data_IF_173736715133
#
_entry.id   IF_173736715133
#
_cell.length_a   1.000
_cell.length_b   1.000
_cell.length_c   1.000
_cell.angle_alpha   90.00
_cell.angle_beta   90.00
_cell.angle_gamma   90.00
#
_symmetry.space_group_name_H-M   'P 1'
#
loop_
_entity.id
_entity.type
_entity.pdbx_description
1 polymer ?
#
# COMPACT_ATOMS: atom_id res chain seq x y z
N UNK A 1 -2.92 -14.87 14.12
CA UNK A 1 -2.75 -14.56 12.71
C UNK A 1 -1.17 -14.11 13.19
N UNK A 2 -0.46 -13.84 12.12
CA UNK A 2 0.33 -12.88 11.76
C UNK A 2 0.42 -11.96 12.28
N UNK A 3 -0.82 -11.00 12.09
CA UNK A 3 -0.79 -9.35 12.28
C UNK A 3 -0.97 -9.47 14.11
N UNK A 4 -1.53 -10.45 15.17
CA UNK A 4 -1.68 -10.67 16.57
C UNK A 4 -0.40 -10.27 17.22
N UNK A 5 1.04 -11.11 16.50
CA UNK A 5 2.18 -11.47 16.61
C UNK A 5 2.93 -9.90 16.68
N UNK A 6 2.66 -9.33 15.13
CA UNK A 6 3.28 -8.18 15.19
C UNK A 6 2.87 -7.02 15.87
N UNK A 7 1.45 -7.25 16.71
CA UNK A 7 1.00 -6.45 17.83
C UNK A 7 1.37 -6.59 18.66
N UNK A 8 2.07 -7.66 19.01
CA UNK A 8 2.11 -8.20 20.32
C UNK A 8 3.80 -8.45 20.34
N UNK A 9 4.80 -8.15 18.84
CA UNK A 9 5.92 -7.62 19.16
C UNK A 9 6.17 -6.18 19.29
N UNK A 10 5.27 -5.20 19.25
CA UNK A 10 5.48 -3.79 19.20
C UNK A 10 4.90 -3.49 20.86
N UNK A 11 4.16 -3.82 21.63
CA UNK A 11 3.40 -3.65 22.68
C UNK A 11 4.46 -4.07 23.71
N UNK A 12 5.09 -5.82 23.63
CA UNK A 12 6.10 -5.93 24.11
C UNK A 12 7.20 -5.29 23.83
N UNK A 13 7.80 -4.69 23.04
CA UNK A 13 8.97 -3.25 22.87
C UNK A 13 8.44 -2.08 23.51
N UNK A 14 7.54 -2.11 24.31
CA UNK A 14 6.54 -1.32 25.34
C UNK A 14 6.24 0.21 24.24
N UNK A 15 5.62 -0.11 23.11
CA UNK A 15 4.82 0.62 22.09
C UNK A 15 3.16 0.81 22.56
N UNK A 16 2.89 1.72 22.40
CA UNK A 16 1.18 2.11 22.74
C UNK A 16 1.00 1.73 21.01
N UNK A 17 -0.05 1.12 20.31
CA UNK A 17 -0.21 0.71 19.36
C UNK A 17 -1.56 0.96 19.12
N UNK A 18 -1.55 1.38 17.83
CA UNK A 18 -2.96 1.89 17.19
C UNK A 18 -3.27 1.20 15.95
N UNK A 19 -4.03 0.16 15.24
CA UNK A 19 -4.55 -0.13 14.14
C UNK A 19 -5.96 0.42 14.00
N UNK A 20 -5.48 1.13 13.16
CA UNK A 20 -6.96 2.23 12.45
C UNK A 20 -7.63 1.42 11.25
N UNK A 21 -8.97 1.56 11.26
CA UNK A 21 -9.74 0.64 10.33
C UNK A 21 -9.55 1.36 8.95
N UNK A 22 -8.22 1.12 7.98
CA UNK A 22 -8.14 2.40 7.32
C UNK A 22 -8.85 2.65 5.70
N UNK A 23 -9.74 1.60 5.55
CA UNK A 23 -10.86 1.32 4.38
C UNK A 23 -11.66 2.35 4.62
N UNK A 24 -12.07 2.20 6.06
CA UNK A 24 -13.09 3.24 5.99
C UNK A 24 -14.55 2.40 6.74
N UNK A 25 -15.80 2.70 6.93
CA UNK A 25 -16.74 2.00 7.02
C UNK A 25 -17.49 1.11 5.75
N UNK A 26 -16.81 1.88 4.56
CA UNK A 26 -17.38 1.04 2.88
C UNK A 26 -16.28 0.39 2.51
N UNK A 27 -15.07 0.22 3.51
CA UNK A 27 -14.05 -0.89 2.92
C UNK A 27 -13.36 -0.56 1.41
N UNK A 28 -13.08 0.66 1.51
CA UNK A 28 -12.60 1.25 0.23
C UNK A 28 -11.11 0.72 0.01
N UNK A 29 -10.67 -0.31 -0.19
CA UNK A 29 -9.51 -1.02 -0.11
C UNK A 29 -8.60 -0.13 -1.42
N UNK A 30 -7.60 0.18 -1.72
CA UNK A 30 -6.51 1.02 -1.48
C UNK A 30 -6.96 2.81 -2.13
N UNK A 31 -7.74 3.19 -1.47
CA UNK A 31 -7.95 4.40 -1.70
C UNK A 31 -6.98 5.41 -0.40
N UNK A 32 -5.82 5.78 -1.65
CA UNK A 32 -5.13 6.74 -0.91
C UNK A 32 -5.10 7.56 0.07
N UNK A 33 -5.95 8.49 -0.35
CA UNK A 33 -5.59 9.85 0.72
C UNK A 33 -7.05 9.50 1.97
N UNK A 34 -7.64 8.59 1.58
CA UNK A 34 -8.59 8.16 2.90
C UNK A 34 -7.65 7.34 3.95
N UNK A 35 -7.16 6.24 3.38
CA UNK A 35 -6.67 5.50 4.26
C UNK A 35 -5.38 6.29 5.09
N UNK A 36 -4.42 7.40 4.30
CA UNK A 36 -3.57 8.37 4.75
C UNK A 36 -4.41 8.91 6.20
N UNK A 37 -5.53 10.02 5.62
CA UNK A 37 -6.39 10.60 6.26
C UNK A 37 -6.82 9.67 8.07
N UNK A 38 -7.37 8.46 7.45
CA UNK A 38 -8.04 7.29 8.19
C UNK A 38 -6.60 7.00 9.49
N UNK A 39 -5.36 6.81 9.25
CA UNK A 39 -4.33 6.54 10.24
C UNK A 39 -3.68 7.76 10.88
N UNK A 40 -3.80 8.80 10.04
CA UNK A 40 -3.61 10.15 10.98
C UNK A 40 -4.19 10.26 12.25
N UNK A 41 -5.61 10.25 11.97
CA UNK A 41 -6.75 10.74 12.62
C UNK A 41 -6.79 9.45 13.63
N UNK A 42 -6.16 8.21 13.01
CA UNK A 42 -6.48 7.40 14.43
C UNK A 42 -5.20 7.67 15.50
N UNK A 43 -4.03 8.07 14.92
CA UNK A 43 -3.34 8.61 15.70
C UNK A 43 -3.91 9.85 16.30
N UNK A 44 -3.94 10.70 16.04
CA UNK A 44 -4.94 11.89 16.44
C UNK A 44 -5.87 11.38 17.86
N UNK A 45 -6.92 10.48 17.32
CA UNK A 45 -7.75 9.76 18.34
C UNK A 45 -7.13 8.86 19.79
N UNK A 46 -5.71 8.45 19.63
CA UNK A 46 -4.88 7.56 20.10
C UNK A 46 -4.82 8.73 21.08
N UNK A 47 -3.60 10.10 20.94
CA UNK A 47 -3.15 10.64 21.29
C UNK A 47 -4.31 11.89 22.61
N UNK A 48 -5.34 11.74 21.72
CA UNK A 48 -6.71 12.39 22.56
C UNK A 48 -7.33 11.29 23.99
N UNK A 49 -7.34 10.41 23.46
CA UNK A 49 -7.90 9.45 24.53
C UNK A 49 -6.97 8.96 25.56
N UNK A 50 -5.70 9.10 25.32
CA UNK A 50 -4.65 8.88 26.37
C UNK A 50 -4.07 9.78 27.13
N UNK A 51 -4.77 10.99 26.55
CA UNK A 51 -3.95 12.57 26.92
C UNK A 51 -2.74 12.89 26.85
N UNK A 52 -2.56 12.33 25.62
CA UNK A 52 -1.48 12.83 25.48
C UNK A 52 -0.78 13.89 24.45
N UNK A 53 0.46 14.29 24.27
CA UNK A 53 0.78 15.91 23.61
C UNK A 53 0.81 15.33 22.35
N UNK A 54 0.31 16.28 21.35
CA UNK A 54 0.56 15.84 19.93
C UNK A 54 2.36 15.90 19.41
N UNK A 55 3.17 16.27 20.08
CA UNK A 55 4.71 16.07 19.89
C UNK A 55 4.99 14.42 20.30
N UNK A 56 4.04 13.53 20.91
CA UNK A 56 3.97 12.27 21.14
C UNK A 56 5.02 11.56 19.75
N UNK A 57 6.09 11.23 19.85
CA UNK A 57 6.52 10.47 18.83
C UNK A 57 6.09 9.34 18.24
N UNK A 58 5.45 9.23 16.92
CA UNK A 58 4.77 8.50 16.42
C UNK A 58 5.33 7.75 15.23
N UNK A 59 5.65 6.21 14.88
CA UNK A 59 6.18 5.74 13.87
C UNK A 59 5.14 4.96 13.14
N UNK A 60 5.03 4.89 12.04
CA UNK A 60 4.17 4.20 11.10
C UNK A 60 4.76 2.83 10.30
N UNK A 61 4.22 1.84 10.44
CA UNK A 61 4.41 0.46 9.58
C UNK A 61 3.27 -0.01 8.88
N UNK A 62 3.83 -0.78 7.81
CA UNK A 62 2.81 -1.34 7.08
C UNK A 62 3.50 -1.95 5.57
N UNK A 63 3.03 -3.59 5.62
CA UNK A 63 3.00 -4.37 4.64
C UNK A 63 2.06 -4.68 3.49
N UNK A 64 2.13 -5.18 2.40
CA UNK A 64 1.01 -5.22 1.26
C UNK A 64 0.22 -4.11 1.63
N UNK A 65 -1.41 -4.49 1.90
CA UNK A 65 -2.39 -3.59 1.67
C UNK A 65 -2.08 -2.67 2.82
N UNK A 66 -1.66 -3.29 3.97
CA UNK A 66 -1.13 -2.13 5.17
C UNK A 66 -0.60 -0.83 4.63
N UNK A 67 0.58 -1.33 3.51
CA UNK A 67 1.56 0.23 3.06
C UNK A 67 0.31 1.30 2.88
N UNK A 68 -0.72 1.06 2.46
CA UNK A 68 -1.08 2.29 1.53
C UNK A 68 -1.41 3.12 2.42
N UNK A 69 -2.21 2.79 4.06
CA UNK A 69 -2.22 3.94 4.89
C UNK A 69 -0.83 4.52 5.50
N UNK A 70 0.09 3.24 5.48
CA UNK A 70 1.72 4.16 6.11
C UNK A 70 2.10 4.75 5.02
N UNK A 71 2.06 4.92 3.86
CA UNK A 71 2.88 4.89 2.57
C UNK A 71 2.25 6.72 2.60
N UNK A 72 0.57 6.73 2.17
CA UNK A 72 0.13 7.55 2.12
C UNK A 72 -0.04 8.64 3.01
N UNK A 73 -0.35 7.68 4.44
CA UNK A 73 -0.25 9.09 6.05
C UNK A 73 0.96 9.83 6.03
N UNK A 74 2.22 9.08 5.43
CA UNK A 74 3.26 9.89 5.15
C UNK A 74 3.39 11.05 4.52
N UNK A 75 2.64 10.75 3.38
CA UNK A 75 2.98 12.04 2.26
C UNK A 75 1.82 12.98 2.40
N UNK A 76 0.89 12.88 3.70
CA UNK A 76 0.04 13.28 3.72
C UNK A 76 -0.15 14.30 5.02
N UNK A 77 0.86 14.05 5.64
CA UNK A 77 0.71 14.02 7.15
C UNK A 77 1.22 15.88 7.12
N UNK A 78 2.27 15.99 6.43
CA UNK A 78 2.96 17.64 6.22
C UNK A 78 2.04 18.68 5.74
N UNK A 79 0.95 18.41 4.93
CA UNK A 79 -0.08 19.57 4.63
C UNK A 79 -1.31 18.93 6.16
N UNK A 80 -2.24 17.34 6.00
CA UNK A 80 -3.03 17.28 6.74
C UNK A 80 -2.85 16.85 8.43
N UNK A 81 -1.90 16.94 8.69
CA UNK A 81 -1.56 16.74 10.79
C UNK A 81 -0.25 16.67 10.70
N UNK A 82 0.31 18.34 10.06
CA UNK A 82 1.57 18.71 10.12
C UNK A 82 1.69 19.37 12.00
N UNK A 83 1.05 18.77 12.76
CA UNK A 83 1.26 19.18 14.26
C UNK A 83 1.71 17.19 14.61
N UNK A 84 1.25 16.40 14.24
CA UNK A 84 2.49 15.28 14.54
C UNK A 84 3.39 14.94 14.53
N UNK A 85 4.16 14.60 15.56
CA UNK A 85 5.39 14.47 15.68
C UNK A 85 5.79 12.77 14.75
N UNK A 86 5.79 12.68 13.72
CA UNK A 86 5.89 11.50 12.66
C UNK A 86 7.70 11.31 12.71
N UNK A 87 8.11 10.04 13.49
CA UNK A 87 9.69 10.38 13.17
C UNK A 87 10.05 9.09 12.15
N UNK A 88 9.48 8.37 11.92
CA UNK A 88 9.20 7.60 10.83
C UNK A 88 8.22 6.94 10.09
N UNK A 89 8.74 6.82 8.72
CA UNK A 89 7.37 5.24 8.47
C UNK A 89 8.19 4.24 7.68
N UNK A 90 7.61 3.32 7.60
CA UNK A 90 8.10 1.74 7.28
C UNK A 90 7.16 1.19 6.19
N UNK A 91 7.21 1.28 5.12
CA UNK A 91 5.89 0.64 4.15
C UNK A 91 6.89 -0.44 3.34
N UNK A 92 6.12 -1.52 3.39
CA UNK A 92 7.08 -2.54 2.60
C UNK A 92 5.84 -3.22 1.53
N UNK A 93 6.50 -4.28 0.14
CA UNK A 93 5.22 -4.63 -0.55
C UNK A 93 3.87 -3.80 -0.85
N UNK A 94 5.14 -2.65 -1.41
CA UNK A 94 3.88 -1.73 -1.99
C UNK A 94 3.18 -1.92 -3.13
N UNK A 95 1.63 -1.12 -3.04
CA UNK A 95 1.09 -1.46 -4.45
C UNK A 95 1.26 0.41 -5.00
N UNK A 96 2.75 0.54 -5.46
CA UNK A 96 2.45 2.16 -5.89
C UNK A 96 1.58 2.41 -7.09
N UNK A 97 1.32 1.90 -8.13
CA UNK A 97 0.42 2.11 -9.69
C UNK A 97 -0.20 1.04 -9.54
N UNK A 98 -1.59 0.71 -9.42
CA UNK A 98 -2.06 0.11 -9.71
C UNK A 98 -2.54 -0.93 -11.12
N UNK A 99 -1.91 0.10 -12.04
CA UNK A 99 -2.31 -0.22 -13.54
C UNK A 99 -1.13 -1.01 -14.02
N UNK A 100 -0.07 -1.01 -13.38
CA UNK A 100 1.28 -2.30 -13.49
C UNK A 100 1.08 -3.34 -12.62
N UNK A 101 0.40 -3.26 -11.88
CA UNK A 101 0.21 -4.36 -11.00
C UNK A 101 -0.85 -5.28 -11.39
N UNK A 102 -2.01 -4.72 -12.19
CA UNK A 102 -3.21 -5.50 -12.40
C UNK A 102 -2.39 -6.41 -13.76
N UNK A 103 -1.88 -6.32 -15.11
CA UNK A 103 -1.39 -7.20 -16.05
C UNK A 103 -0.46 -8.39 -15.01
N UNK A 104 0.17 -8.21 -13.66
CA UNK A 104 0.80 -8.62 -13.07
C UNK A 104 0.63 -9.61 -12.54
N UNK A 105 -0.52 -9.55 -11.52
CA UNK A 105 -1.58 -10.60 -10.85
C UNK A 105 -2.16 -11.21 -12.02
N UNK A 106 -2.67 -10.49 -13.49
CA UNK A 106 -3.55 -11.34 -14.14
C UNK A 106 -3.15 -12.96 -14.41
N UNK A 107 -3.93 -13.79 -14.16
CA UNK A 107 -3.80 -15.21 -14.40
C UNK A 107 -2.60 -16.06 -13.38
N UNK A 108 -2.40 -14.75 -11.74
CA UNK A 108 -1.57 -15.59 -11.41
C UNK A 108 -2.35 -16.32 -9.92
N UNK A 109 -1.81 -17.56 -9.73
CA UNK A 109 -2.60 -18.85 -8.85
C UNK A 109 -2.41 -18.50 -7.35
N UNK A 110 -1.75 -17.34 -6.60
CA UNK A 110 -2.26 -17.06 -5.50
C UNK A 110 -2.84 -15.48 -5.35
N UNK A 111 -2.83 -14.72 -6.69
CA UNK A 111 -3.60 -13.61 -5.88
C UNK A 111 -4.16 -12.69 -7.56
N UNK A 112 -4.55 -13.86 -8.18
CA UNK A 112 -5.56 -13.00 -9.06
C UNK A 112 -6.74 -12.95 -8.40
N UNK A 113 -7.65 -12.96 -7.45
CA UNK A 113 -8.33 -12.66 -6.37
C UNK A 113 -8.52 -11.30 -6.49
N UNK A 114 -7.33 -10.50 -6.00
CA UNK A 114 -7.40 -9.39 -5.91
C UNK A 114 -7.71 -8.56 -6.62
N UNK A 115 -7.81 -8.96 -7.80
CA UNK A 115 -8.51 -8.25 -9.26
C UNK A 115 -9.69 -7.23 -8.92
N UNK A 116 -10.72 -8.50 -8.71
CA UNK A 116 -12.50 -8.21 -7.99
C UNK A 116 -12.09 -7.50 -7.24
N UNK A 117 -11.53 -7.82 -6.19
CA UNK A 117 -11.49 -6.57 -4.68
C UNK A 117 -11.47 -5.20 -5.39
N UNK A 118 -10.30 -4.88 -5.81
CA UNK A 118 -9.91 -3.48 -6.45
C UNK A 118 -11.41 -2.81 -7.13
N UNK A 119 -12.05 -3.18 -7.84
CA UNK A 119 -13.10 -3.23 -8.79
C UNK A 119 -14.30 -2.68 -7.32
N UNK A 120 -14.57 -3.71 -6.74
CA UNK A 120 -15.44 -3.25 -5.17
C UNK A 120 -15.04 -2.16 -4.91
N UNK A 121 -13.86 -1.98 -4.55
CA UNK A 121 -13.06 -0.89 -4.27
C UNK A 121 -13.85 0.57 -4.34
N UNK A 122 -13.50 0.19 -5.81
CA UNK A 122 -13.82 1.65 -7.02
C UNK A 122 -14.95 1.77 -7.37
N UNK A 123 -15.57 0.99 -7.35
CA UNK A 123 -17.00 0.74 -7.42
C UNK A 123 -17.70 1.91 -6.50
N UNK A 124 -17.39 1.73 -4.89
CA UNK A 124 -17.78 2.02 -3.75
C UNK A 124 -17.08 3.68 -3.47
N UNK A 125 -15.95 4.03 -3.93
CA UNK A 125 -15.11 5.10 -3.94
C UNK A 125 -15.50 6.27 -4.89
N UNK A 126 -15.78 5.14 -5.69
CA UNK A 126 -16.06 6.59 -7.18
C UNK A 126 -17.07 6.62 -8.16
N UNK A 127 -18.02 5.62 -7.64
CA UNK A 127 -18.79 5.58 -8.45
C UNK A 127 -19.46 4.58 -9.32
N UNK A 128 -18.48 3.59 -9.77
CA UNK A 128 -18.25 3.06 -10.98
C UNK A 128 -19.38 2.80 -11.71
N UNK A 129 -20.15 2.81 -12.74
CA UNK A 129 -20.91 1.68 -13.77
C UNK A 129 -20.17 0.58 -13.68
N UNK A 130 -20.43 -0.23 -13.33
CA UNK A 130 -20.17 -1.64 -13.01
C UNK A 130 -20.80 -2.08 -14.58
N UNK A 131 -22.22 -2.06 -15.06
CA UNK A 131 -22.96 -2.05 -16.00
C UNK A 131 -22.49 -2.32 -17.08
N UNK A 132 -21.18 -0.72 -17.30
CA UNK A 132 -21.30 0.06 -18.56
C UNK A 132 -19.56 -1.22 -19.08
N UNK A 133 -19.04 -1.90 -18.21
CA UNK A 133 -17.60 -2.39 -18.77
C UNK A 133 -17.85 -3.91 -18.30
N UNK A 134 -18.25 -4.26 -16.84
CA UNK A 134 -18.45 -6.03 -16.34
C UNK A 134 -19.06 -6.83 -17.12
N UNK A 135 -18.22 -7.85 -17.00
CA UNK A 135 -18.68 -8.95 -17.70
C UNK A 135 -19.96 -10.44 -17.08
N UNK A 136 -20.49 -10.72 -17.19
CA UNK A 136 -21.38 -12.05 -16.40
C UNK A 136 -20.78 -12.27 -15.31
N UNK A 137 -19.53 -13.06 -15.91
CA UNK A 137 -18.80 -13.88 -14.99
C UNK A 137 -17.70 -12.83 -13.83
N UNK A 138 -17.59 -11.70 -14.70
CA UNK A 138 -16.37 -10.54 -13.29
C UNK A 138 -17.78 -10.31 -12.36
N UNK A 139 -19.50 -10.27 -12.39
CA UNK A 139 -20.06 -10.00 -11.30
C UNK A 139 -20.50 -10.97 -10.97
N UNK A 140 -20.32 -12.34 -11.01
CA UNK A 140 -20.07 -13.66 -10.36
C UNK A 140 -18.77 -13.25 -9.55
N UNK A 141 -17.98 -13.17 -9.74
CA UNK A 141 -16.75 -13.09 -8.76
C UNK A 141 -16.83 -11.93 -7.92
N UNK A 142 -17.21 -10.65 -8.03
CA UNK A 142 -17.42 -9.77 -7.21
C UNK A 142 -18.41 -9.90 -6.13
N UNK A 143 -19.67 -10.15 -6.92
CA UNK A 143 -20.47 -10.76 -5.68
C UNK A 143 -19.97 -11.83 -4.54
N UNK A 144 -18.58 -12.54 -4.98
CA UNK A 144 -18.39 -13.38 -3.96
C UNK A 144 -17.54 -12.85 -2.76
N UNK A 145 -16.45 -12.24 -3.81
CA UNK A 145 -15.10 -11.11 -3.14
C UNK A 145 -15.96 -10.10 -2.28
N UNK A 146 -17.32 -9.11 -2.64
CA UNK A 146 -17.80 -8.43 -1.78
C UNK A 146 -17.97 -8.50 -0.24
N UNK A 147 -18.26 -9.58 0.04
CA UNK A 147 -18.52 -10.40 1.54
C UNK A 147 -17.60 -11.09 1.81
N UNK A 148 -16.43 -10.95 1.68
CA UNK A 148 -15.23 -12.06 1.85
C UNK A 148 -14.23 -11.54 2.57
N UNK A 149 -12.56 -11.82 3.33
CA UNK A 149 -11.89 -11.35 3.70
C UNK A 149 -10.99 -11.71 2.88
N UNK A 150 -9.61 -11.35 2.38
CA UNK A 150 -8.60 -11.12 1.57
C UNK A 150 -7.86 -12.87 2.16
N UNK A 151 -8.23 -13.37 2.93
CA UNK A 151 -7.65 -14.97 3.17
C UNK A 151 -8.35 -15.68 3.00
N UNK A 152 -9.51 -15.12 2.38
CA UNK A 152 -10.49 -16.25 1.96
C UNK A 152 -10.97 -16.39 0.57
N UNK A 153 -10.65 -15.30 0.00
CA UNK A 153 -10.68 -15.32 -2.00
C UNK A 153 -9.55 -15.50 -2.74
N UNK A 154 -8.30 -15.13 -2.03
CA UNK A 154 -7.12 -14.39 -3.28
C UNK A 154 -6.25 -15.62 -4.06
N UNK A 155 -6.43 -16.91 -3.50
CA UNK A 155 -6.20 -18.30 -4.12
C UNK A 155 -7.12 -19.43 -4.71
N UNK A 156 -8.71 -18.50 -4.72
CA UNK A 156 -9.88 -19.30 -4.96
C UNK A 156 -9.84 -19.29 -6.60
N UNK A 157 -9.37 -18.31 -7.47
CA UNK A 157 -9.16 -17.56 -8.43
C UNK A 157 -7.75 -17.91 -9.80
N UNK A 158 -7.33 -18.99 -9.47
CA UNK A 158 -6.08 -19.24 -10.32
C UNK A 158 -5.98 -19.14 -11.74
N UNK A 159 -7.18 -18.62 -12.66
CA UNK A 159 -7.69 -18.60 -13.70
C UNK A 159 -8.09 -17.44 -14.02
N UNK A 160 -8.58 -16.82 -13.06
CA UNK A 160 -8.86 -14.88 -13.68
C UNK A 160 -8.12 -14.23 -14.00
N UNK A 161 -8.37 -13.56 -15.21
CA UNK A 161 -7.61 -12.45 -15.80
C UNK A 161 -8.62 -11.35 -15.64
N UNK A 162 -8.01 -10.19 -16.23
CA UNK A 162 -8.11 -8.85 -15.74
C UNK A 162 -9.19 -8.94 -17.29
N UNK A 163 -9.01 -9.49 -18.06
CA UNK A 163 -9.56 -9.51 -19.71
C UNK A 163 -10.87 -10.64 -19.07
N UNK A 164 -10.91 -11.39 -18.12
CA UNK A 164 -12.26 -11.99 -18.01
C UNK A 164 -13.33 -11.31 -17.41
N UNK A 165 -12.96 -10.31 -16.73
CA UNK A 165 -13.74 -9.35 -15.70
C UNK A 165 -14.26 -8.21 -16.74
N UNK A 166 -13.60 -8.19 -17.93
CA UNK A 166 -14.75 -7.21 -18.67
C UNK A 166 -15.42 -7.56 -19.79
N UNK A 167 -16.58 -7.26 -20.51
CA UNK A 167 -16.85 -7.46 -21.42
C UNK A 167 -16.78 -6.66 -22.50
N UNK A 168 -17.20 -7.01 -24.34
CA UNK A 168 -16.94 -6.05 -25.65
C UNK A 168 -17.05 -4.81 -24.96
N UNK A 169 -17.03 -3.71 -25.66
CA UNK A 169 -15.52 -3.87 -26.17
C UNK A 169 -14.36 -3.65 -25.74
N UNK A 170 -14.47 -3.75 -24.05
CA UNK A 170 -13.26 -3.78 -23.46
C UNK A 170 -12.59 -5.07 -23.44
N UNK A 171 -11.15 -4.84 -23.34
CA UNK A 171 -10.37 -6.45 -22.72
C UNK A 171 -9.24 -6.39 -22.10
N UNK A 172 -9.81 -5.28 -21.45
CA UNK A 172 -8.85 -5.28 -19.86
C UNK A 172 -9.33 -4.23 -19.44
N UNK A 173 -9.25 -4.59 -17.73
CA UNK A 173 -10.13 -3.45 -16.83
C UNK A 173 -8.80 -2.20 -17.14
N UNK A 174 -8.21 -2.38 -17.99
CA UNK A 174 -6.73 -1.27 -18.04
C UNK A 174 -7.71 -0.43 -19.43
N UNK A 175 -8.48 -1.17 -20.27
CA UNK A 175 -9.22 -0.33 -21.48
C UNK A 175 -10.33 0.95 -20.98
N UNK A 176 -11.10 0.36 -19.60
CA UNK A 176 -12.16 1.95 -19.63
C UNK A 176 -11.52 2.77 -18.55
N UNK A 177 -11.84 3.53 -19.09
CA UNK A 177 -11.24 5.21 -18.80
C UNK A 177 -11.56 5.31 -17.21
N UNK A 178 -12.66 5.59 -16.79
CA UNK A 178 -13.21 5.65 -15.52
C UNK A 178 -12.47 4.56 -14.50
N UNK A 179 -11.86 3.43 -14.89
CA UNK A 179 -11.08 2.72 -13.78
C UNK A 179 -9.70 3.10 -13.71
N UNK A 180 -9.15 3.94 -14.85
CA UNK A 180 -7.73 4.61 -15.23
C UNK A 180 -8.08 5.57 -14.66
N UNK A 181 -8.59 6.26 -14.73
CA UNK A 181 -8.89 7.43 -13.71
C UNK A 181 -8.35 7.34 -12.48
N UNK A 182 -9.74 6.38 -11.28
CA UNK A 182 -9.72 5.88 -10.50
C UNK A 182 -8.08 5.62 -9.91
N UNK A 183 -7.18 4.81 -10.54
CA UNK A 183 -5.74 4.22 -10.55
C UNK A 183 -5.04 5.26 -10.32
N UNK A 184 -5.06 5.76 -11.66
CA UNK A 184 -3.93 7.14 -11.84
C UNK A 184 -4.62 8.52 -10.34
N UNK A 185 -5.78 7.83 -9.64
CA UNK A 185 -5.84 9.24 -8.95
C UNK A 185 -5.07 8.82 -7.30
N UNK A 186 -4.81 7.35 -7.38
CA UNK A 186 -4.45 6.83 -6.22
C UNK A 186 -2.96 6.22 -6.31
N UNK A 187 -2.17 6.17 -7.23
CA UNK A 187 -0.75 6.52 -7.87
C UNK A 187 0.01 7.40 -6.59
N UNK A 188 0.75 6.38 -5.98
CA UNK A 188 1.59 6.53 -4.25
C UNK A 188 2.95 7.40 -4.92
N UNK A 189 3.08 8.37 -4.18
CA UNK A 189 4.08 9.61 -4.82
C UNK A 189 3.61 10.64 -4.92
N UNK A 190 2.06 10.63 -5.45
CA UNK A 190 1.91 12.13 -6.39
C UNK A 190 1.15 12.61 -5.68
N UNK A 191 0.32 13.05 -4.19
CA UNK A 191 -0.02 13.78 -3.51
C UNK A 191 0.54 14.55 -2.56
N UNK A 192 2.14 14.35 -2.43
CA UNK A 192 2.79 15.04 -1.72
C UNK A 192 4.09 14.53 -1.27
N UNK A 193 4.97 15.01 -0.26
CA UNK A 193 6.10 15.06 -0.04
C UNK A 193 6.44 14.42 1.25
N UNK A 194 6.53 13.21 1.55
CA UNK A 194 7.12 12.97 3.55
C UNK A 194 8.02 13.96 4.12
N UNK A 195 7.84 14.71 5.11
CA UNK A 195 8.88 15.08 5.88
C UNK A 195 9.88 14.04 7.00
N UNK A 196 9.13 12.77 6.66
CA UNK A 196 9.67 12.12 7.86
C UNK A 196 10.41 11.11 7.19
N UNK A 197 12.05 9.92 7.57
CA UNK A 197 12.33 9.32 7.21
C UNK A 197 11.58 8.15 6.94
N UNK A 198 11.77 7.72 5.52
CA UNK A 198 10.87 6.74 4.89
C UNK A 198 11.78 5.35 4.77
N UNK A 199 11.62 4.65 5.05
CA UNK A 199 11.89 2.71 5.03
C UNK A 199 11.18 2.25 4.05
N UNK A 200 11.68 1.86 2.68
CA UNK A 200 10.68 1.49 1.50
C UNK A 200 11.44 -0.22 1.57
N UNK A 201 10.35 -1.13 0.94
CA UNK A 201 10.96 -2.47 1.09
C UNK A 201 9.96 -3.18 -0.07
N UNK A 202 10.70 -4.23 -0.59
CA UNK A 202 9.88 -4.89 -1.62
C UNK A 202 10.61 -6.19 -1.68
N UNK A 203 10.06 -7.51 -2.25
CA UNK A 203 10.48 -8.43 -2.39
C UNK A 203 10.95 -8.60 -3.97
N UNK A 204 11.87 -9.74 -4.35
CA UNK A 204 12.00 -9.62 -5.98
C UNK A 204 12.43 -11.01 -6.26
N UNK A 205 10.92 -11.68 -6.40
CA UNK A 205 11.34 -13.24 -6.86
C UNK A 205 11.52 -13.67 -8.48
N UNK A 206 11.05 -13.05 -9.26
CA UNK A 206 11.11 -12.77 -10.28
C UNK A 206 11.51 -11.90 -11.32
N UNK A 207 11.77 -11.66 -12.45
CA UNK A 207 12.19 -10.37 -13.15
C UNK A 207 11.05 -9.13 -13.33
N UNK A 208 10.17 -9.54 -13.03
CA UNK A 208 9.22 -8.18 -12.70
C UNK A 208 9.19 -7.82 -11.03
N UNK A 209 8.99 -8.38 -10.36
CA UNK A 209 8.15 -8.54 -8.83
C UNK A 209 8.65 -9.33 -7.66
N UNK A 210 7.27 -8.95 -7.04
CA UNK A 210 7.70 -10.21 -5.52
C UNK A 210 6.44 -11.41 -5.72
N UNK A 211 5.85 -11.47 -7.30
CA UNK A 211 4.89 -12.50 -7.35
C UNK A 211 3.33 -11.30 -7.13
N UNK A 212 3.47 -10.44 -6.79
CA UNK A 212 1.98 -9.27 -6.50
C UNK A 212 2.54 -8.24 -6.74
N UNK A 213 3.59 -7.39 -5.89
CA UNK A 213 4.39 -5.77 -5.75
C UNK A 213 5.06 -6.09 -7.05
N UNK A 214 5.23 -4.66 -8.16
CA UNK A 214 6.73 -4.42 -8.65
C UNK A 214 7.27 -3.68 -8.72
N UNK A 215 8.51 -4.47 -8.08
CA UNK A 215 10.15 -4.28 -7.54
C UNK A 215 10.66 -2.57 -8.22
N UNK A 216 10.02 -2.45 -9.38
CA UNK A 216 10.49 -1.59 -10.38
C UNK A 216 9.77 -0.21 -9.82
N UNK A 217 8.34 -0.17 -9.36
CA UNK A 217 7.64 0.94 -9.14
C UNK A 217 7.98 1.26 -7.35
N UNK A 218 8.07 0.22 -6.54
CA UNK A 218 8.51 0.87 -5.31
C UNK A 218 10.42 1.71 -5.71
N UNK A 219 10.89 0.80 -6.20
CA UNK A 219 12.06 1.64 -6.67
C UNK A 219 12.13 2.92 -7.33
N UNK A 220 11.13 3.60 -8.09
CA UNK A 220 10.25 4.59 -8.41
C UNK A 220 10.01 5.70 -7.44
N UNK A 221 9.36 5.13 -6.53
CA UNK A 221 8.59 5.50 -5.35
C UNK A 221 9.88 5.91 -4.95
N UNK A 222 10.73 5.42 -4.36
CA UNK A 222 12.33 5.81 -3.16
C UNK A 222 12.87 7.03 -4.02
N UNK A 223 13.07 6.94 -5.29
CA UNK A 223 13.93 7.48 -6.02
C UNK A 223 13.31 8.71 -6.22
N UNK A 224 11.71 9.06 -6.39
CA UNK A 224 10.83 10.10 -6.50
C UNK A 224 10.98 11.05 -5.57
N UNK A 225 11.16 10.37 -4.21
CA UNK A 225 11.10 10.59 -2.66
C UNK A 225 12.53 11.25 -2.46
N UNK A 226 13.64 10.50 -2.87
CA UNK A 226 15.06 11.09 -2.80
C UNK A 226 15.24 11.92 -3.77
N UNK A 227 14.67 12.59 -4.78
CA UNK A 227 14.48 13.76 -5.61
C UNK A 227 14.12 15.02 -5.20
N UNK A 228 12.88 14.36 -4.30
CA UNK A 228 12.44 15.69 -3.17
C UNK A 228 13.07 16.01 -2.03
N UNK A 229 14.24 14.95 -1.94
CA UNK A 229 14.40 15.67 -0.46
C UNK A 229 14.69 14.51 0.77
N UNK A 230 13.44 14.09 0.51
CA UNK A 230 13.63 12.89 1.54
C UNK A 230 14.56 12.01 1.76
N UNK A 231 14.23 11.50 3.14
CA UNK A 231 15.68 10.72 3.69
C UNK A 231 14.96 9.16 3.54
N UNK A 232 15.23 8.64 2.36
CA UNK A 232 14.64 7.33 2.29
C UNK A 232 15.85 6.19 2.89
N UNK A 233 15.78 4.83 3.20
CA UNK A 233 16.33 3.82 2.70
C UNK A 233 15.16 2.82 2.24
N UNK A 234 15.87 2.18 0.91
CA UNK A 234 15.10 1.71 0.32
C UNK A 234 15.97 0.09 0.52
N UNK A 235 15.03 -1.00 0.68
CA UNK A 235 15.55 -2.40 0.49
C UNK A 235 14.77 -3.08 -0.08
N UNK A 236 15.85 -3.90 -1.63
CA UNK A 236 14.99 -5.18 -2.64
C UNK A 236 15.22 -6.31 -1.61
N UNK A 237 14.36 -7.45 -1.75
CA UNK A 237 14.94 -8.70 -1.10
C UNK A 237 14.76 -9.88 -2.35
N UNK A 238 16.36 -9.74 -2.68
CA UNK A 238 16.09 -10.61 -4.17
C UNK A 238 15.92 -12.43 -3.80
N UNK A 239 15.39 -12.63 -4.48
CA UNK A 239 15.00 -14.44 -4.33
C UNK A 239 13.32 -14.49 -3.59
N UNK A 240 13.13 -13.58 -3.16
CA UNK A 240 12.00 -13.43 -2.08
C UNK A 240 10.64 -13.21 -2.84
N UNK A 241 9.74 -14.33 -2.58
CA UNK A 241 8.05 -13.75 -3.01
C UNK A 241 7.78 -12.67 -2.26
N UNK A 242 6.05 -12.21 -2.08
CA UNK A 242 5.83 -11.24 -1.54
C UNK A 242 5.10 -11.78 0.08
N UNK A 243 5.01 -12.98 0.46
CA UNK A 243 4.86 -13.54 1.49
C UNK A 243 6.06 -14.21 2.21
N UNK A 244 7.35 -14.28 1.41
CA UNK A 244 9.02 -14.56 1.98
C UNK A 244 9.67 -12.90 2.72
N UNK A 245 8.86 -12.08 1.66
CA UNK A 245 10.25 -10.75 1.99
C UNK A 245 9.41 -9.89 3.31
N UNK A 246 7.95 -10.41 3.22
CA UNK A 246 7.40 -9.96 5.21
C UNK A 246 8.33 -10.24 6.30
N UNK A 247 8.53 -11.44 6.52
CA UNK A 247 9.84 -11.48 8.35
C UNK A 247 10.62 -10.57 8.07
N UNK A 248 11.50 -10.50 7.00
CA UNK A 248 12.59 -9.49 6.65
C UNK A 248 12.06 -8.21 6.28
N UNK A 249 11.24 -7.64 6.12
CA UNK A 249 10.68 -6.25 6.24
C UNK A 249 10.54 -5.79 7.46
N UNK A 250 9.63 -7.02 8.17
CA UNK A 250 9.09 -6.99 9.65
C UNK A 250 10.41 -6.41 10.56
N UNK A 251 11.20 -7.62 10.57
CA UNK A 251 12.90 -7.35 11.31
C UNK A 251 13.22 -6.18 11.16
N UNK A 252 14.02 -5.68 9.76
CA UNK A 252 14.47 -4.43 9.31
C UNK A 252 13.24 -3.07 9.54
N UNK A 253 12.27 -2.84 9.76
CA UNK A 253 11.35 -1.95 9.68
C UNK A 253 11.41 -1.90 11.74
N UNK A 254 11.45 -3.00 12.57
CA UNK A 254 11.05 -3.11 13.87
C UNK A 254 12.99 -1.65 14.76
N UNK A 255 13.83 -2.23 13.64
CA UNK A 255 15.41 -1.57 13.60
C UNK A 255 15.21 -0.50 13.35
N UNK A 256 14.55 -0.09 12.19
CA UNK A 256 14.75 1.18 11.77
C UNK A 256 13.85 2.21 12.54
N UNK A 257 12.87 1.98 13.06
CA UNK A 257 12.00 2.56 14.10
C UNK A 257 12.04 2.77 15.14
N UNK A 258 12.83 1.64 15.85
CA UNK A 258 13.62 2.11 17.07
C UNK A 258 14.73 2.94 17.24
N UNK A 259 15.19 3.28 16.06
CA UNK A 259 16.31 3.98 15.43
C UNK A 259 15.89 5.41 15.69
N UNK A 260 14.64 5.31 14.34
CA UNK A 260 13.88 6.88 14.81
C UNK A 260 13.50 7.21 15.94
N UNK A 261 12.23 6.33 17.15
CA UNK A 261 11.76 6.23 18.28
C UNK A 261 13.36 6.60 19.52
N UNK A 262 14.47 6.48 19.23
CA UNK A 262 15.39 6.45 20.17
C UNK A 262 16.43 8.18 19.11
N UNK A 263 16.01 9.15 18.17
CA UNK A 263 16.83 10.17 17.58
C UNK A 263 18.17 9.72 16.94
N UNK A 264 18.26 8.41 16.36
CA UNK A 264 19.34 7.99 16.17
C UNK A 264 19.53 8.57 14.44
N UNK A 265 20.95 8.40 14.29
CA UNK A 265 20.91 8.71 12.63
C UNK A 265 20.17 8.25 11.99
N UNK A 266 19.34 8.84 10.65
CA UNK A 266 19.51 8.21 9.29
C UNK A 266 20.24 7.25 8.51
N UNK A 267 20.20 6.61 7.81
CA UNK A 267 20.73 5.58 6.83
C UNK A 267 20.33 5.76 5.45
N UNK A 268 19.70 6.65 4.77
CA UNK A 268 19.43 7.01 3.79
C UNK A 268 20.53 6.42 2.59
N UNK A 269 20.32 5.71 1.53
CA UNK A 269 20.66 5.24 0.26
C UNK A 269 20.32 5.87 -0.79
N UNK A 270 19.53 7.05 -1.15
CA UNK A 270 19.32 7.52 -1.90
C UNK A 270 20.22 7.85 -3.50
N UNK A 271 21.43 7.47 -2.90
CA UNK A 271 22.72 7.74 -3.74
C UNK A 271 23.04 6.38 -4.69
N UNK A 272 22.15 5.25 -4.19
CA UNK A 272 22.39 4.14 -4.87
C UNK A 272 21.38 3.15 -5.68
N UNK A 273 19.96 4.24 -4.97
CA UNK A 273 18.55 3.96 -5.56
C UNK A 273 18.37 3.99 -7.09
N UNK A 274 18.09 2.68 -7.64
CA UNK A 274 18.11 3.20 -9.22
C UNK A 274 16.83 4.00 -9.56
N UNK A 275 16.24 4.57 -10.38
CA UNK A 275 15.61 5.22 -10.92
C UNK A 275 13.73 4.52 -10.98
N UNK A 276 14.00 3.11 -11.31
CA UNK A 276 12.90 2.82 -11.45
C UNK A 276 11.93 2.41 -12.37
N UNK A 277 10.60 2.36 -12.10
CA UNK A 277 9.47 2.74 -13.24
C UNK A 277 9.41 3.96 -13.75
N UNK A 278 8.58 4.25 -14.20
CA UNK A 278 8.02 6.05 -14.18
C UNK A 278 6.72 5.45 -13.94
N UNK A 279 5.92 6.52 -13.00
CA UNK A 279 5.00 6.60 -12.18
C UNK A 279 3.92 7.81 -12.80
N UNK A 280 4.47 7.47 -13.77
CA UNK A 280 3.11 8.75 -14.45
C UNK A 280 1.71 8.49 -14.72
N UNK A 281 0.61 9.19 -14.24
CA UNK A 281 -0.50 9.07 -15.04
C UNK A 281 -0.52 8.19 -15.92
N UNK A 282 -1.21 7.38 -16.76
CA UNK A 282 -1.85 6.58 -17.80
C UNK A 282 -3.12 7.23 -18.30
N UNK A 283 -3.76 8.37 -18.22
CA UNK A 283 -4.96 8.88 -19.02
C UNK A 283 -3.92 10.30 -19.11
#
# INVERSE_FOLDING_TARGET
>A
GAEQAVIAGYLAAGYTVVVPDYEGEELEWTIGRQSGYAALDGVRAAQSFLQVPSSTPVGMIGYSGGSVPTQWGAEVAPEYAPELNLVGAAAGGLPVDLAHNLPYVSGNREWAGVIPALIVAYERAYGLDLNSFISDYGFEVIDQVDHECIAQFADDYPTLTDASMVKAPYTSLLDVPEVVAAIDDNIMGSQGTPRTPMFLAVGHADPIGDTVMITGDVQGLAYGYCGRGVDVQYAQYDGLTHSDAFPVFEAQSLQFLTERFSGGPTRSNCVTIPPGNALTPTS
#
